data_IF_432831745235
#
_entry.id   IF_432831745235
#
_cell.length_a   1.000
_cell.length_b   1.000
_cell.length_c   1.000
_cell.angle_alpha   90.00
_cell.angle_beta   90.00
_cell.angle_gamma   90.00
#
_symmetry.space_group_name_H-M   'P 1'
#
loop_
_entity.id
_entity.type
_entity.pdbx_description
1 polymer ?
#
# COMPACT_ATOMS: atom_id res chain seq x y z
N UNK A 1 22.74 -1.47 6.30
CA UNK A 1 22.34 -0.23 6.34
C UNK A 1 20.69 -0.44 5.51
N UNK A 2 19.93 0.50 5.70
CA UNK A 2 18.46 0.63 5.62
C UNK A 2 17.35 1.83 5.14
N UNK A 3 17.37 2.04 4.65
CA UNK A 3 16.08 3.24 4.61
C UNK A 3 14.65 3.19 4.89
N UNK A 4 14.51 3.96 5.91
CA UNK A 4 12.93 4.08 5.75
C UNK A 4 12.27 5.28 5.14
N UNK A 5 11.38 4.87 4.55
CA UNK A 5 10.34 5.83 3.32
C UNK A 5 9.30 5.18 3.22
N UNK A 6 7.65 6.08 2.62
CA UNK A 6 6.30 5.64 2.70
C UNK A 6 6.92 5.30 1.16
N UNK A 7 6.61 4.41 0.65
CA UNK A 7 6.01 3.17 -0.30
C UNK A 7 4.79 2.52 -0.87
N UNK A 8 3.84 2.56 -1.72
CA UNK A 8 2.78 2.60 -1.80
C UNK A 8 2.33 2.52 -3.55
N UNK A 9 1.30 1.57 -3.70
CA UNK A 9 0.38 2.52 -5.33
C UNK A 9 0.46 3.56 -5.20
N UNK A 10 0.00 4.48 -4.66
CA UNK A 10 -0.19 5.75 -4.40
C UNK A 10 0.90 6.46 -4.04
N UNK A 11 1.90 6.18 -3.89
CA UNK A 11 3.15 6.93 -3.33
C UNK A 11 4.20 6.15 -3.94
N UNK A 12 4.60 6.07 -5.07
CA UNK A 12 5.70 5.74 -5.92
C UNK A 12 7.07 6.53 -6.23
N UNK A 13 7.28 7.98 -5.36
CA UNK A 13 8.36 8.97 -5.58
C UNK A 13 10.02 8.46 -5.40
N UNK A 14 10.09 7.34 -4.40
CA UNK A 14 11.00 6.76 -4.30
C UNK A 14 11.53 6.03 -5.22
N UNK A 15 10.78 5.37 -6.21
CA UNK A 15 11.36 4.58 -7.66
C UNK A 15 12.04 5.89 -8.81
N UNK A 16 11.87 6.95 -8.50
CA UNK A 16 12.69 8.18 -8.56
C UNK A 16 14.47 8.73 -8.52
N UNK A 17 14.85 8.29 -8.64
CA UNK A 17 16.29 7.60 -8.02
C UNK A 17 16.57 6.95 -7.13
N UNK A 18 15.80 6.99 -6.21
CA UNK A 18 16.26 6.31 -4.91
C UNK A 18 16.50 5.06 -4.50
N UNK A 19 15.43 4.06 -5.44
CA UNK A 19 15.14 2.79 -5.86
C UNK A 19 16.54 2.52 -6.20
N UNK A 20 17.06 3.04 -7.28
CA UNK A 20 18.92 2.82 -7.90
C UNK A 20 19.65 2.54 -6.97
N UNK A 21 19.95 3.85 -6.18
CA UNK A 21 20.75 3.51 -5.51
C UNK A 21 20.34 2.91 -4.49
N UNK A 22 18.98 2.39 -4.15
CA UNK A 22 19.40 1.30 -2.94
C UNK A 22 19.72 -0.16 -3.45
N UNK A 23 19.64 -0.28 -4.65
CA UNK A 23 20.20 -1.25 -5.36
C UNK A 23 21.40 -1.34 -5.20
N UNK A 24 22.17 -0.51 -6.13
CA UNK A 24 23.66 -0.12 -6.15
C UNK A 24 24.52 -0.41 -4.96
N UNK A 25 24.25 0.18 -3.81
CA UNK A 25 24.39 0.56 -2.43
C UNK A 25 24.31 -0.58 -1.54
N UNK A 26 23.12 -1.55 -2.09
CA UNK A 26 23.12 -2.67 -0.97
C UNK A 26 21.99 -1.96 0.16
N UNK A 27 21.37 -0.97 -0.05
CA UNK A 27 20.53 -0.41 1.35
C UNK A 27 19.36 -0.61 0.83
N UNK A 28 18.93 -1.69 1.47
CA UNK A 28 17.35 -1.74 0.75
C UNK A 28 15.82 -0.85 2.22
N UNK A 29 14.93 -0.67 1.14
CA UNK A 29 13.97 0.20 1.66
C UNK A 29 13.08 -0.51 2.60
N UNK A 30 12.99 -0.11 4.13
CA UNK A 30 12.00 -0.44 4.67
C UNK A 30 10.50 0.00 4.78
N UNK A 31 9.74 0.30 3.98
CA UNK A 31 8.73 0.64 3.11
C UNK A 31 7.03 0.94 4.36
N UNK A 32 7.19 1.77 4.88
CA UNK A 32 5.86 2.33 5.67
C UNK A 32 5.02 2.82 4.83
N UNK A 33 3.43 3.02 5.57
CA UNK A 33 2.39 2.90 4.93
C UNK A 33 2.00 2.22 3.82
N UNK A 34 2.41 1.25 3.62
CA UNK A 34 1.99 0.67 2.05
C UNK A 34 0.53 0.60 1.92
N UNK A 35 -0.65 0.87 2.76
CA UNK A 35 -1.54 0.82 2.15
C UNK A 35 -2.55 2.35 2.21
N UNK A 36 -1.37 3.55 2.48
CA UNK A 36 -1.56 4.96 2.04
C UNK A 36 -2.71 5.28 3.00
N UNK A 37 -2.34 5.08 4.29
CA UNK A 37 -3.40 5.72 5.68
C UNK A 37 -4.96 4.64 5.57
N UNK A 38 -4.57 3.33 4.88
CA UNK A 38 -6.00 2.72 4.93
C UNK A 38 -6.84 2.60 3.45
N UNK A 39 -6.36 4.04 2.66
CA UNK A 39 -6.65 4.26 1.26
C UNK A 39 -6.98 3.16 0.43
N UNK A 40 -5.90 1.92 0.48
CA UNK A 40 -5.82 0.70 -0.38
C UNK A 40 -6.23 -0.12 0.05
N UNK A 41 -7.28 0.18 1.00
CA UNK A 41 -8.16 -1.15 1.57
C UNK A 41 -9.59 -1.17 1.04
N UNK A 42 -10.25 -0.18 0.19
CA UNK A 42 -11.11 0.27 -0.05
C UNK A 42 -12.27 1.14 0.47
N UNK A 43 -11.80 0.44 2.00
CA UNK A 43 -13.05 0.96 3.43
C UNK A 43 -13.43 2.24 3.24
N UNK A 44 -12.90 3.07 2.40
CA UNK A 44 -12.87 4.67 2.53
C UNK A 44 -13.68 5.12 0.53
N UNK A 45 -14.18 4.40 0.19
CA UNK A 45 -14.58 4.27 -1.42
C UNK A 45 -15.90 5.14 -1.31
N UNK A 46 -16.05 5.82 -1.90
CA UNK A 46 -17.52 6.63 -2.27
C UNK A 46 -17.68 7.08 -0.96
N UNK A 47 -16.98 7.97 -0.66
CA UNK A 47 -16.65 9.02 0.69
C UNK A 47 -17.15 8.43 1.95
N UNK A 48 -17.00 6.82 1.98
CA UNK A 48 -17.94 5.95 3.39
C UNK A 48 -16.41 6.47 4.12
N UNK A 49 -17.07 6.30 5.65
CA UNK A 49 -15.98 6.75 6.65
C UNK A 49 -16.37 5.74 8.35
N UNK A 50 -15.78 5.17 8.14
CA UNK A 50 -16.17 3.78 8.70
C UNK A 50 -16.14 3.70 10.56
N UNK A 51 -16.90 3.57 11.46
CA UNK A 51 -16.43 3.84 12.83
C UNK A 51 -15.53 3.48 13.18
N UNK A 52 -14.71 4.27 14.26
CA UNK A 52 -13.17 3.92 14.69
C UNK A 52 -12.33 3.70 13.38
N UNK A 53 -12.35 4.38 12.37
CA UNK A 53 -11.41 4.06 11.38
C UNK A 53 -10.50 5.01 11.59
N UNK A 54 -9.27 5.67 11.16
CA UNK A 54 -8.32 6.49 11.27
C UNK A 54 -9.12 8.13 10.36
N UNK A 55 -9.52 7.37 9.33
CA UNK A 55 -9.86 8.71 8.46
C UNK A 55 -11.28 9.21 9.37
N UNK A 56 -11.65 8.82 10.02
CA UNK A 56 -12.87 9.24 10.77
C UNK A 56 -12.64 9.98 11.98
N UNK A 57 -11.92 9.20 12.80
CA UNK A 57 -10.99 9.78 13.89
C UNK A 57 -10.50 10.84 13.84
N UNK A 58 -8.94 11.25 12.95
CA UNK A 58 -7.87 11.65 12.38
C UNK A 58 -7.44 12.14 11.09
N UNK A 59 -8.86 12.48 10.32
CA UNK A 59 -8.85 12.50 8.89
C UNK A 59 -8.09 14.21 8.33
N UNK A 60 -8.47 15.34 9.25
CA UNK A 60 -7.54 16.22 9.39
C UNK A 60 -6.11 15.85 9.23
N UNK A 61 -5.59 15.39 9.95
CA UNK A 61 -4.40 15.20 9.98
C UNK A 61 -3.78 14.27 8.62
N UNK A 62 -4.29 13.70 7.89
CA UNK A 62 -4.05 12.76 6.81
C UNK A 62 -4.55 12.87 5.19
N UNK A 63 -4.04 14.14 5.06
CA UNK A 63 -4.74 14.66 3.44
C UNK A 63 -4.18 13.88 2.62
N UNK A 64 -3.20 13.43 2.37
CA UNK A 64 -2.34 13.59 1.46
C UNK A 64 -2.77 12.96 0.13
N UNK A 65 -3.44 12.31 0.70
CA UNK A 65 -3.92 11.04 -0.69
C UNK A 65 -5.76 11.52 -0.86
N UNK A 66 -5.89 12.62 -0.49
CA UNK A 66 -7.27 12.84 -0.37
C UNK A 66 -7.29 13.65 -1.46
N UNK A 67 -6.88 13.54 -2.54
CA UNK A 67 -6.98 14.46 -3.58
C UNK A 67 -8.09 13.82 -4.93
N UNK A 68 -8.31 14.61 -5.58
CA UNK A 68 -9.00 14.03 -6.87
C UNK A 68 -8.06 13.13 -7.67
N UNK A 69 -7.00 12.97 -7.74
CA UNK A 69 -6.25 11.90 -8.53
C UNK A 69 -6.00 10.81 -7.69
N UNK A 70 -6.19 10.79 -6.78
CA UNK A 70 -5.67 10.02 -5.54
C UNK A 70 -6.90 9.46 -5.40
N UNK A 71 -8.17 9.75 -5.60
CA UNK A 71 -9.47 8.94 -5.23
C UNK A 71 -9.33 8.17 -7.12
N UNK A 72 -9.48 8.89 -8.09
CA UNK A 72 -9.49 8.21 -9.22
C UNK A 72 -8.50 6.93 -9.56
N UNK A 73 -7.09 7.29 -8.67
CA UNK A 73 -6.54 6.07 -8.86
C UNK A 73 -6.64 5.20 -7.99
N UNK A 74 -6.92 4.98 -6.43
CA UNK A 74 -7.49 4.03 -5.67
C UNK A 74 -8.69 3.31 -6.52
N UNK A 75 -9.80 3.86 -7.12
CA UNK A 75 -10.80 3.32 -8.33
C UNK A 75 -10.10 2.74 -8.94
N UNK A 76 -9.45 2.60 -9.57
CA UNK A 76 -8.85 2.15 -10.83
C UNK A 76 -7.54 1.00 -10.49
N UNK A 77 -7.22 1.16 -9.61
CA UNK A 77 -6.61 -0.04 -8.97
C UNK A 77 -7.40 -0.97 -8.34
N UNK A 78 -8.95 -0.73 -7.52
CA UNK A 78 -9.80 -1.01 -7.00
C UNK A 78 -10.55 -2.20 -8.06
N UNK A 79 -10.50 -1.61 -9.35
CA UNK A 79 -11.33 -2.60 -10.70
C UNK A 79 -9.87 -3.48 -11.05
N UNK A 80 -8.43 -3.06 -10.89
CA UNK A 80 -7.98 -4.21 -11.48
C UNK A 80 -7.79 -5.61 -10.30
N UNK A 81 -7.98 -5.31 -8.90
CA UNK A 81 -8.02 -6.19 -8.06
C UNK A 81 -9.30 -7.13 -8.26
N UNK A 82 -10.45 -6.35 -8.33
CA UNK A 82 -11.79 -7.25 -8.59
C UNK A 82 -11.76 -8.04 -9.96
N UNK A 83 -10.93 -7.27 -11.18
CA UNK A 83 -10.99 -7.72 -12.48
C UNK A 83 -9.83 -9.71 -12.25
N UNK A 84 -9.04 -9.54 -11.04
CA UNK A 84 -8.70 -10.27 -11.26
C UNK A 84 -8.85 -11.28 -9.81
N UNK A 85 -9.66 -11.25 -9.56
CA UNK A 85 -10.35 -11.73 -8.21
C UNK A 85 -9.50 -11.66 -7.41
N UNK A 86 -8.83 -10.45 -6.96
CA UNK A 86 -7.59 -10.41 -5.58
C UNK A 86 -8.42 -9.45 -4.17
N UNK A 87 -8.14 -9.76 -3.37
CA UNK A 87 -7.96 -8.69 -1.86
C UNK A 87 -7.57 -7.25 -2.09
N UNK A 88 -7.81 -6.31 -2.77
CA UNK A 88 -6.97 -4.49 -2.46
C UNK A 88 -6.47 -4.64 -1.85
N UNK A 89 -6.61 -4.80 -0.46
CA UNK A 89 -5.35 -4.93 0.80
C UNK A 89 -4.15 -5.57 0.09
N UNK A 90 -4.32 -6.84 0.58
CA UNK A 90 -3.23 -7.79 0.21
C UNK A 90 -2.62 -7.61 -1.39
N UNK A 91 -3.16 -7.37 -2.77
CA UNK A 91 -2.54 -6.62 -3.56
C UNK A 91 -1.98 -5.84 -3.62
N UNK A 92 -2.18 -4.45 -2.74
CA UNK A 92 -1.18 -3.49 -2.34
C UNK A 92 -0.26 -3.58 -1.68
N UNK A 93 0.00 -4.46 -0.69
CA UNK A 93 0.62 -4.99 0.12
C UNK A 93 2.19 -6.15 -0.68
N UNK A 94 1.36 -6.58 -1.58
CA UNK A 94 2.23 -7.95 -2.56
C UNK A 94 2.58 -6.56 -3.32
N UNK A 95 2.79 -5.74 -4.26
CA UNK A 95 3.04 -4.81 -5.08
C UNK A 95 3.91 -4.04 -4.18
N UNK A 96 4.47 -3.83 -3.07
CA UNK A 96 5.60 -3.36 -2.41
C UNK A 96 6.43 -4.43 -1.85
N UNK A 97 6.22 -5.46 -1.60
CA UNK A 97 6.94 -6.72 -1.45
C UNK A 97 7.13 -7.42 -2.58
N UNK A 98 6.99 -7.25 -3.80
CA UNK A 98 7.68 -7.51 -5.15
C UNK A 98 8.67 -6.65 -5.37
N UNK A 99 8.96 -5.58 -4.96
CA UNK A 99 9.74 -4.86 -5.38
C UNK A 99 11.29 -5.31 -5.38
N UNK A 100 11.92 -5.06 -5.86
CA UNK A 100 13.80 -5.46 -5.41
C UNK A 100 14.53 -4.73 -5.05
N UNK A 101 13.92 -3.28 -4.52
CA UNK A 101 14.98 -2.34 -3.68
C UNK A 101 13.89 -2.44 -2.23
N UNK A 102 12.80 -3.27 -2.25
CA UNK A 102 11.95 -3.48 -0.65
C UNK A 102 12.65 -4.33 -0.28
N UNK A 103 13.12 -3.98 0.93
CA UNK A 103 13.78 -5.28 2.29
C UNK A 103 12.64 -5.76 3.24
N UNK A 104 11.32 -4.83 3.26
CA UNK A 104 10.27 -5.25 4.28
C UNK A 104 9.24 -4.24 4.02
N UNK A 105 8.17 -4.63 3.68
CA UNK A 105 7.38 -3.61 4.45
C UNK A 105 6.32 -3.79 5.64
N UNK A 106 6.72 -2.40 6.30
CA UNK A 106 5.82 -2.30 7.51
C UNK A 106 4.53 -2.20 7.60
N UNK A 107 4.08 -3.44 7.98
CA UNK A 107 2.19 -3.03 8.41
C UNK A 107 1.83 -2.58 9.69
N UNK A 108 0.53 -1.76 9.66
CA UNK A 108 -0.44 -1.66 10.72
C UNK A 108 -1.50 -2.79 10.72
N UNK A 109 -2.04 -2.73 11.86
CA UNK A 109 -3.40 -3.46 12.23
C UNK A 109 -3.87 -3.07 13.57
N UNK A 110 -5.30 -2.59 13.29
CA UNK A 110 -5.88 -2.67 15.20
C UNK A 110 -6.45 -3.62 15.39
N UNK A 111 -6.95 -4.51 14.18
CA UNK A 111 -7.92 -5.95 14.44
C UNK A 111 -7.03 -7.11 14.18
N UNK A 112 -7.44 -8.28 15.10
CA UNK A 112 -6.75 -9.25 14.30
C UNK A 112 -7.00 -10.25 13.17
N UNK A 113 -8.40 -9.55 12.77
CA UNK A 113 -8.72 -9.98 11.39
C UNK A 113 -7.86 -9.05 10.23
N UNK A 114 -7.77 -8.00 10.56
CA UNK A 114 -6.32 -7.05 9.33
C UNK A 114 -5.58 -8.37 9.47
N UNK A 115 -4.96 -8.10 10.24
CA UNK A 115 -3.24 -8.57 11.01
C UNK A 115 -2.98 -9.86 9.99
N UNK A 116 -4.14 -10.99 10.44
CA UNK A 116 -4.34 -12.42 9.80
C UNK A 116 -4.26 -12.13 7.72
N UNK A 117 -5.35 -11.11 7.37
CA UNK A 117 -5.21 -10.85 5.87
C UNK A 117 -4.04 -10.15 5.52
N UNK A 118 -3.42 -9.35 6.39
CA UNK A 118 -1.91 -8.51 6.02
C UNK A 118 -1.14 -9.52 5.70
N UNK A 119 -0.40 -10.87 6.72
CA UNK A 119 0.41 -11.71 6.71
C UNK A 119 0.16 -12.52 5.73
N UNK A 120 -1.04 -13.00 6.10
CA UNK A 120 -1.42 -13.91 4.60
C UNK A 120 -0.74 -13.46 3.04
N UNK A 121 -0.35 -12.70 2.76
CA UNK A 121 0.12 -11.59 1.93
C UNK A 121 1.35 -12.60 1.82
N UNK A 122 2.39 -12.88 2.22
CA UNK A 122 3.72 -13.86 2.43
C UNK A 122 3.74 -14.95 2.28
N UNK A 123 2.10 -15.82 1.74
CA UNK A 123 1.79 -16.91 1.74
C UNK A 123 1.52 -16.87 0.51
N UNK A 124 0.80 -16.02 -0.03
CA UNK A 124 -0.42 -15.94 -1.04
C UNK A 124 0.73 -15.82 -2.61
N UNK A 125 0.82 -16.79 -3.77
CA UNK A 125 1.64 -16.77 -4.75
C UNK A 125 0.69 -15.90 -6.03
N UNK A 126 0.98 -14.28 -5.73
CA UNK A 126 0.13 -13.38 -6.41
C UNK A 126 1.30 -13.40 -7.51
N UNK A 127 0.78 -14.13 -8.73
CA UNK A 127 1.28 -13.22 -10.08
C UNK A 127 0.73 -12.04 -10.66
N UNK A 128 1.42 -11.00 -10.46
CA UNK A 128 1.23 -9.50 -11.11
C UNK A 128 1.34 -10.07 -11.77
N UNK A 129 0.32 -9.47 -13.40
CA UNK A 129 0.31 -9.18 -14.92
C UNK A 129 1.91 -8.78 -14.97
N UNK A 130 2.86 -9.27 -15.80
CA UNK A 130 4.25 -8.58 -16.20
C UNK A 130 3.60 -6.85 -17.24
N UNK A 131 2.95 -6.50 -16.99
CA UNK A 131 2.28 -5.63 -17.68
C UNK A 131 1.93 -4.31 -17.12
#
# INVERSE_FOLDING_TARGET
>A
MSVQNPYSLLNRTYEIGLAEVSIREESGLLAYSPLAFGYLTGKYRNGELPKNSRMKLFGDQFLRYKTKNGQLAIEKYHEIANKHELNFAQMSLKFCELQPFVTSVIIGATTMDQLKTDIAVSYTHLTLPTT
#
